data_IF_156465230653
#
_entry.id   IF_156465230653
#
_cell.length_a   1.000
_cell.length_b   1.000
_cell.length_c   1.000
_cell.angle_alpha   90.00
_cell.angle_beta   90.00
_cell.angle_gamma   90.00
#
_symmetry.space_group_name_H-M   'P 1'
#
loop_
_entity.id
_entity.type
_entity.pdbx_description
1 polymer ?
#
# COMPACT_ATOMS: atom_id res chain seq x y z
N UNK A 1 -33.52 -21.36 -41.67
CA UNK A 1 -32.48 -21.07 -40.49
C UNK A 1 -31.31 -21.12 -41.25
N UNK A 2 -30.49 -20.23 -41.61
CA UNK A 2 -29.33 -20.00 -42.88
C UNK A 2 -28.30 -20.65 -42.87
N UNK A 3 -28.07 -21.86 -42.01
CA UNK A 3 -26.44 -22.49 -41.71
C UNK A 3 -25.52 -22.13 -42.39
N UNK A 4 -25.71 -21.27 -44.52
CA UNK A 4 -24.41 -20.76 -44.15
C UNK A 4 -23.81 -19.68 -43.67
N UNK A 5 -24.93 -18.63 -43.60
CA UNK A 5 -24.83 -17.18 -42.68
C UNK A 5 -23.89 -18.09 -41.49
N UNK A 6 -24.06 -19.07 -40.56
CA UNK A 6 -23.67 -19.56 -39.21
C UNK A 6 -22.25 -20.18 -39.28
N UNK A 7 -21.86 -20.62 -40.53
CA UNK A 7 -20.60 -21.23 -40.69
C UNK A 7 -19.38 -19.67 -41.37
N UNK A 8 -20.60 -19.04 -42.06
CA UNK A 8 -19.14 -17.66 -42.55
C UNK A 8 -19.00 -16.78 -41.12
N UNK A 9 -20.43 -16.50 -40.07
CA UNK A 9 -19.84 -16.14 -39.03
C UNK A 9 -18.36 -16.45 -38.28
N UNK A 10 -18.86 -17.82 -38.05
CA UNK A 10 -17.70 -18.67 -37.60
C UNK A 10 -16.37 -18.97 -37.50
N UNK A 11 -16.35 -18.51 -39.04
CA UNK A 11 -14.93 -18.70 -39.99
C UNK A 11 -14.51 -16.97 -39.44
N UNK A 12 -15.25 -15.87 -40.02
CA UNK A 12 -14.68 -14.32 -39.49
C UNK A 12 -14.69 -14.40 -38.37
N UNK A 13 -15.08 -15.27 -37.13
CA UNK A 13 -14.48 -15.09 -35.68
C UNK A 13 -12.85 -15.87 -35.66
N UNK A 14 -13.19 -17.00 -36.07
CA UNK A 14 -12.04 -17.46 -36.27
C UNK A 14 -10.64 -16.62 -36.69
N UNK A 15 -10.50 -16.20 -38.07
CA UNK A 15 -9.90 -15.14 -38.67
C UNK A 15 -9.24 -14.17 -37.97
N UNK A 16 -10.58 -13.30 -36.98
CA UNK A 16 -10.16 -12.10 -36.29
C UNK A 16 -9.71 -12.57 -34.65
N UNK A 17 -10.08 -13.80 -34.54
CA UNK A 17 -9.44 -14.49 -33.32
C UNK A 17 -7.56 -14.55 -33.77
N UNK A 18 -7.39 -14.99 -34.51
CA UNK A 18 -6.13 -15.09 -34.94
C UNK A 18 -5.16 -13.75 -35.50
N UNK A 19 -5.56 -13.31 -36.37
CA UNK A 19 -5.51 -11.91 -36.77
C UNK A 19 -5.06 -11.12 -35.20
N UNK A 20 -5.82 -11.03 -34.47
CA UNK A 20 -5.75 -10.16 -33.37
C UNK A 20 -4.61 -10.63 -32.27
N UNK A 21 -4.69 -12.12 -32.04
CA UNK A 21 -3.98 -12.48 -30.96
C UNK A 21 -2.11 -12.55 -31.76
N UNK A 22 -2.12 -12.38 -33.33
CA UNK A 22 -1.23 -12.20 -33.42
C UNK A 22 -0.55 -10.36 -33.20
N UNK A 23 -1.51 -9.55 -33.35
CA UNK A 23 -1.17 -8.30 -32.98
C UNK A 23 -0.96 -8.37 -31.32
N UNK A 24 -1.79 -8.68 -30.82
CA UNK A 24 -1.59 -8.56 -29.03
C UNK A 24 -0.08 -9.34 -29.16
N UNK A 25 0.18 -10.28 -29.55
CA UNK A 25 1.59 -10.98 -29.43
C UNK A 25 2.25 -10.11 -30.14
N UNK A 26 2.62 -10.12 -31.01
CA UNK A 26 3.78 -8.31 -31.55
C UNK A 26 3.88 -6.70 -30.44
N UNK A 27 2.54 -6.84 -30.49
CA UNK A 27 2.98 -5.15 -29.41
C UNK A 27 2.81 -5.95 -27.89
N UNK A 28 2.83 -6.83 -27.66
CA UNK A 28 3.56 -7.31 -25.84
C UNK A 28 4.44 -7.61 -26.23
N UNK A 29 5.41 -8.21 -27.25
CA UNK A 29 6.93 -8.36 -27.44
C UNK A 29 7.48 -7.07 -26.87
N UNK A 30 7.38 -6.21 -27.99
CA UNK A 30 7.90 -4.81 -28.42
C UNK A 30 8.09 -4.27 -27.18
N UNK A 31 6.18 -4.38 -26.31
CA UNK A 31 6.42 -3.33 -25.07
C UNK A 31 7.26 -4.05 -24.00
N UNK A 32 7.28 -5.89 -24.09
CA UNK A 32 8.34 -6.22 -22.79
C UNK A 32 9.76 -5.70 -23.75
N UNK A 33 10.13 -5.61 -24.47
CA UNK A 33 11.76 -5.33 -24.98
C UNK A 33 11.65 -3.63 -24.12
N UNK A 34 10.89 -2.65 -24.63
CA UNK A 34 11.00 -1.57 -23.85
C UNK A 34 10.86 -1.31 -22.56
N UNK A 35 10.28 -2.24 -22.09
CA UNK A 35 10.24 -2.56 -20.45
C UNK A 35 11.40 -2.92 -19.88
N UNK A 36 11.82 -4.29 -20.39
CA UNK A 36 13.27 -4.50 -19.87
C UNK A 36 14.56 -3.80 -20.47
N UNK A 37 14.79 -2.54 -21.20
CA UNK A 37 15.90 -2.31 -21.91
C UNK A 37 15.27 -0.65 -20.60
N UNK A 38 14.24 -0.16 -20.29
CA UNK A 38 14.34 0.67 -18.74
C UNK A 38 14.55 0.03 -18.14
N UNK A 39 14.02 -1.13 -17.55
CA UNK A 39 15.10 -1.52 -16.14
C UNK A 39 16.52 -1.42 -15.92
N UNK A 40 17.02 -2.25 -17.20
CA UNK A 40 18.02 -2.27 -17.64
C UNK A 40 19.16 -1.05 -17.68
N UNK A 41 18.19 -0.03 -18.06
CA UNK A 41 18.70 1.75 -18.15
C UNK A 41 18.55 1.94 -16.51
N UNK A 42 17.28 2.00 -15.67
CA UNK A 42 17.51 1.90 -14.39
C UNK A 42 18.32 1.15 -13.46
N UNK A 43 18.86 0.45 -13.55
CA UNK A 43 19.49 -0.50 -13.01
C UNK A 43 21.16 0.15 -13.38
N UNK A 44 21.06 0.97 -14.45
CA UNK A 44 22.97 1.71 -14.35
C UNK A 44 22.49 2.87 -13.89
N UNK A 45 21.55 3.10 -13.76
CA UNK A 45 21.27 4.38 -13.23
C UNK A 45 21.44 4.24 -11.73
N UNK A 46 21.43 2.99 -11.09
CA UNK A 46 21.53 2.65 -9.66
C UNK A 46 22.70 2.64 -9.07
N UNK A 47 23.33 1.60 -10.29
CA UNK A 47 24.82 1.63 -9.96
C UNK A 47 25.51 2.77 -9.86
N UNK A 48 25.40 3.69 -10.81
CA UNK A 48 25.96 5.57 -10.79
C UNK A 48 25.55 5.91 -9.61
N UNK A 49 24.34 5.56 -8.66
CA UNK A 49 23.94 6.04 -7.64
C UNK A 49 23.78 8.03 -7.45
N UNK A 50 24.02 8.27 -6.27
CA UNK A 50 23.85 9.82 -6.02
C UNK A 50 25.02 10.54 -7.20
N UNK A 51 25.59 10.27 -7.05
CA UNK A 51 26.92 10.40 -8.41
C UNK A 51 26.46 11.03 -9.15
N UNK A 52 25.54 10.06 -10.74
CA UNK A 52 25.01 10.20 -11.46
C UNK A 52 23.91 11.42 -11.31
N UNK A 53 23.27 11.05 -10.50
CA UNK A 53 21.89 12.23 -10.48
C UNK A 53 22.69 13.64 -10.01
N UNK A 54 23.91 13.93 -9.52
CA UNK A 54 24.33 15.14 -8.88
C UNK A 54 25.17 15.54 -10.47
N UNK A 55 25.62 14.52 -11.51
CA UNK A 55 26.37 14.91 -12.96
C UNK A 55 25.07 15.65 -13.54
N UNK A 56 24.03 14.88 -13.13
CA UNK A 56 22.82 15.53 -14.48
C UNK A 56 22.49 16.47 -14.04
N UNK A 57 22.02 17.14 -12.44
CA UNK A 57 21.58 18.05 -12.06
C UNK A 57 22.48 19.21 -12.37
N UNK A 58 23.76 19.11 -12.97
CA UNK A 58 24.70 20.22 -13.62
C UNK A 58 23.97 21.17 -14.62
N UNK A 59 24.19 21.95 -14.17
CA UNK A 59 23.40 23.29 -15.16
C UNK A 59 23.91 22.94 -16.55
N UNK A 60 25.54 22.13 -16.52
CA UNK A 60 25.94 22.02 -17.83
C UNK A 60 25.65 21.01 -18.95
N UNK A 61 25.68 20.11 -18.21
CA UNK A 61 25.29 18.76 -18.96
C UNK A 61 23.65 18.43 -18.54
N UNK A 62 22.89 19.16 -18.45
CA UNK A 62 21.24 19.87 -18.66
C UNK A 62 21.44 20.40 -19.97
N UNK A 63 21.96 21.58 -19.68
CA UNK A 63 21.86 22.58 -20.95
C UNK A 63 22.50 21.27 -22.22
N UNK A 64 23.37 20.58 -22.30
CA UNK A 64 23.62 19.98 -23.01
C UNK A 64 22.78 19.08 -23.89
N UNK A 65 22.62 18.15 -23.10
CA UNK A 65 20.94 17.16 -22.96
C UNK A 65 20.28 18.20 -23.79
N UNK A 66 20.09 19.14 -23.02
CA UNK A 66 18.39 19.85 -23.72
C UNK A 66 18.36 20.16 -25.12
N UNK A 67 20.02 20.51 -25.71
CA UNK A 67 20.88 20.99 -26.98
C UNK A 67 20.65 20.01 -28.26
N UNK A 68 20.50 18.88 -27.54
CA UNK A 68 20.99 17.83 -28.52
C UNK A 68 19.49 17.44 -28.80
N UNK A 69 18.92 17.27 -30.13
CA UNK A 69 17.14 17.02 -30.33
C UNK A 69 17.22 15.65 -30.18
N UNK A 70 18.08 14.75 -30.83
CA UNK A 70 18.22 13.37 -30.58
C UNK A 70 18.27 12.89 -29.32
N UNK A 71 18.89 13.41 -28.19
CA UNK A 71 18.53 12.97 -27.06
C UNK A 71 17.38 12.91 -26.48
N UNK A 72 17.04 14.24 -26.64
CA UNK A 72 15.56 14.17 -26.01
C UNK A 72 14.66 13.99 -26.71
N UNK A 73 14.90 13.16 -28.05
CA UNK A 73 13.54 12.56 -28.91
C UNK A 73 13.54 11.13 -28.02
N UNK A 74 15.06 10.44 -27.98
CA UNK A 74 15.16 9.38 -27.32
C UNK A 74 14.44 9.18 -25.96
N UNK A 75 14.93 10.09 -25.05
CA UNK A 75 14.03 10.47 -23.57
C UNK A 75 12.87 10.27 -23.76
N UNK A 76 11.85 11.33 -24.71
CA UNK A 76 10.68 11.55 -24.65
C UNK A 76 10.06 9.87 -25.21
N UNK A 77 10.82 9.26 -26.03
CA UNK A 77 10.40 8.11 -26.47
C UNK A 77 10.26 6.84 -25.60
N UNK A 78 11.74 6.75 -24.46
CA UNK A 78 11.43 6.21 -23.17
C UNK A 78 10.39 6.27 -22.43
N UNK A 79 9.58 7.61 -21.92
CA UNK A 79 9.24 7.60 -21.15
C UNK A 79 7.60 7.40 -22.03
N UNK A 80 7.26 7.62 -23.31
CA UNK A 80 5.46 7.62 -23.78
C UNK A 80 5.66 6.35 -24.06
N UNK A 81 6.77 5.48 -24.83
CA UNK A 81 6.56 4.34 -25.48
C UNK A 81 6.07 3.23 -24.37
N UNK A 82 6.60 2.69 -23.34
CA UNK A 82 6.19 1.85 -22.06
C UNK A 82 4.49 2.60 -21.61
N UNK A 83 4.14 3.47 -21.60
CA UNK A 83 2.41 4.31 -21.21
C UNK A 83 1.44 3.97 -22.45
N UNK A 84 1.81 3.85 -23.57
CA UNK A 84 1.41 4.04 -24.73
C UNK A 84 1.07 2.25 -24.68
N UNK A 85 1.95 1.65 -24.53
CA UNK A 85 2.07 -0.13 -24.53
C UNK A 85 1.05 -0.69 -24.02
N UNK A 86 1.13 -0.38 -22.69
CA UNK A 86 -0.03 -0.64 -21.77
C UNK A 86 -1.21 -0.22 -21.98
N UNK A 87 -1.50 0.63 -22.80
CA UNK A 87 -3.07 1.15 -23.02
C UNK A 87 -3.19 0.53 -24.09
N UNK A 88 -2.48 0.33 -25.09
CA UNK A 88 -2.47 -0.49 -26.17
C UNK A 88 -2.71 -1.73 -26.27
N UNK A 89 -2.39 -2.53 -25.72
CA UNK A 89 -2.28 -3.92 -25.40
C UNK A 89 -3.89 -4.00 -24.46
N UNK A 90 -4.30 -2.99 -23.27
CA UNK A 90 -5.21 -3.38 -22.99
C UNK A 90 -6.72 -2.58 -23.97
N UNK A 91 -6.39 -2.27 -24.58
CA UNK A 91 -7.44 -1.72 -25.70
C UNK A 91 -7.57 -3.12 -26.93
N UNK A 92 -6.33 -3.72 -27.38
CA UNK A 92 -6.40 -4.68 -28.33
C UNK A 92 -7.40 -5.45 -27.63
N UNK A 93 -6.95 -6.28 -26.35
CA UNK A 93 -7.59 -7.34 -25.42
C UNK A 93 -8.80 -7.08 -25.95
N UNK A 94 -9.54 -5.21 -25.58
CA UNK A 94 -10.67 -5.22 -25.40
C UNK A 94 -11.36 -5.33 -26.68
N UNK A 95 -10.98 -4.95 -28.15
CA UNK A 95 -11.57 -5.57 -29.51
C UNK A 95 -11.35 -6.69 -29.68
N UNK A 96 -10.37 -7.66 -29.01
CA UNK A 96 -9.99 -9.14 -29.38
C UNK A 96 -11.60 -9.31 -28.75
N UNK A 97 -11.87 -9.33 -27.21
CA UNK A 97 -12.46 -10.05 -26.38
C UNK A 97 -14.20 -9.62 -27.06
N UNK A 98 -14.92 -8.31 -27.47
CA UNK A 98 -15.35 -8.15 -28.48
C UNK A 98 -16.11 -8.72 -29.45
N UNK A 99 -14.64 -8.56 -30.45
CA UNK A 99 -14.40 -9.19 -32.04
C UNK A 99 -15.07 -10.67 -31.72
N UNK A 100 -13.95 -11.26 -30.87
CA UNK A 100 -14.13 -12.82 -30.82
C UNK A 100 -15.84 -13.36 -30.11
N UNK A 101 -15.84 -12.58 -29.26
CA UNK A 101 -18.00 -12.68 -28.49
C UNK A 101 -18.92 -12.83 -29.47
N UNK A 102 -18.80 -11.77 -30.07
CA UNK A 102 -19.78 -11.15 -30.90
C UNK A 102 -19.69 -12.19 -32.26
N UNK A 103 -18.74 -12.35 -32.81
CA UNK A 103 -19.09 -12.95 -33.86
C UNK A 103 -19.31 -15.17 -33.48
N UNK A 104 -18.81 -15.65 -32.38
CA UNK A 104 -18.71 -16.62 -32.13
C UNK A 104 -20.71 -16.54 -31.34
N UNK A 105 -20.92 -15.69 -30.99
CA UNK A 105 -22.52 -15.71 -30.06
C UNK A 105 -23.68 -15.18 -31.93
N UNK A 106 -23.20 -14.64 -32.71
CA UNK A 106 -23.87 -14.77 -33.96
C UNK A 106 -24.15 -16.34 -34.38
N UNK A 107 -22.29 -16.75 -34.97
CA UNK A 107 -22.68 -17.65 -34.97
C UNK A 107 -23.32 -18.88 -34.54
N UNK A 108 -23.29 -19.14 -33.01
CA UNK A 108 -24.24 -19.91 -32.40
C UNK A 108 -25.56 -19.48 -32.52
N UNK A 109 -25.86 -18.42 -32.57
CA UNK A 109 -27.44 -17.99 -33.01
C UNK A 109 -28.04 -18.45 -34.40
N UNK A 110 -27.08 -18.53 -35.26
CA UNK A 110 -27.48 -19.13 -36.95
C UNK A 110 -27.13 -20.99 -36.84
N UNK A 111 -26.72 -21.06 -36.41
CA UNK A 111 -25.97 -22.61 -36.38
C UNK A 111 -27.01 -23.55 -35.22
N UNK A 112 -26.65 -22.86 -34.44
CA UNK A 112 -27.59 -24.09 -32.91
C UNK A 112 -29.08 -23.60 -32.50
N UNK A 113 -29.38 -22.03 -32.64
CA UNK A 113 -30.87 -21.00 -32.37
C UNK A 113 -30.52 -20.91 -30.59
N UNK A 114 -29.50 -20.72 -30.18
CA UNK A 114 -29.16 -20.71 -29.41
C UNK A 114 -29.55 -18.82 -29.31
N UNK A 115 -30.41 -18.35 -28.27
CA UNK A 115 -30.66 -16.84 -28.06
C UNK A 115 -29.15 -16.44 -27.55
N UNK A 116 -28.92 -15.36 -28.45
CA UNK A 116 -27.70 -14.88 -28.51
C UNK A 116 -27.60 -13.62 -27.03
N UNK A 117 -26.36 -13.25 -26.79
CA UNK A 117 -26.57 -12.81 -25.51
C UNK A 117 -26.52 -11.38 -25.37
N UNK A 118 -26.22 -10.96 -26.21
CA UNK A 118 -26.59 -9.59 -26.61
C UNK A 118 -26.34 -9.41 -27.89
N UNK A 119 -27.77 -8.48 -28.77
CA UNK A 119 -27.97 -7.66 -30.05
C UNK A 119 -26.88 -6.78 -30.28
N UNK A 120 -26.71 -5.87 -30.03
CA UNK A 120 -25.40 -5.03 -30.16
C UNK A 120 -24.08 -5.42 -29.63
N UNK A 121 -23.08 -4.45 -30.24
CA UNK A 121 -21.81 -5.09 -30.18
C UNK A 121 -21.25 -4.47 -28.81
N UNK A 122 -21.98 -3.06 -28.74
CA UNK A 122 -21.26 -2.70 -27.35
C UNK A 122 -21.85 -2.75 -25.89
N UNK A 123 -22.99 -3.86 -25.95
CA UNK A 123 -22.95 -4.43 -24.56
C UNK A 123 -21.96 -5.70 -24.71
N UNK A 124 -21.37 -6.42 -25.16
CA UNK A 124 -20.34 -7.25 -24.74
C UNK A 124 -18.78 -5.90 -24.24
N UNK A 125 -18.86 -4.94 -25.03
CA UNK A 125 -17.78 -3.74 -24.11
C UNK A 125 -18.16 -3.85 -23.10
N UNK A 126 -19.31 -3.57 -22.37
CA UNK A 126 -19.87 -3.46 -21.21
C UNK A 126 -20.00 -4.76 -20.08
N UNK A 127 -19.49 -6.06 -20.54
CA UNK A 127 -19.90 -7.30 -19.83
C UNK A 127 -18.39 -7.46 -19.53
N UNK A 128 -17.04 -6.89 -20.65
CA UNK A 128 -16.13 -7.16 -20.43
C UNK A 128 -15.55 -6.34 -19.32
N UNK A 129 -15.82 -4.67 -19.07
CA UNK A 129 -15.44 -4.22 -18.27
C UNK A 129 -15.91 -4.76 -16.60
N UNK A 130 -17.03 -4.91 -16.82
CA UNK A 130 -17.51 -5.61 -15.41
C UNK A 130 -16.77 -6.56 -14.92
N UNK A 131 -16.31 -7.76 -16.18
CA UNK A 131 -15.94 -8.69 -15.33
C UNK A 131 -14.13 -8.29 -15.01
N UNK A 132 -13.56 -6.95 -15.71
CA UNK A 132 -12.38 -6.54 -15.37
C UNK A 132 -12.46 -6.11 -13.72
N UNK A 133 -13.68 -5.54 -13.48
CA UNK A 133 -13.88 -4.75 -12.45
C UNK A 133 -13.79 -5.98 -11.04
N UNK A 134 -14.70 -7.12 -11.55
CA UNK A 134 -14.96 -7.99 -10.46
C UNK A 134 -13.89 -9.07 -10.03
N UNK A 135 -12.68 -9.21 -11.67
CA UNK A 135 -11.38 -9.59 -11.30
C UNK A 135 -10.38 -9.00 -10.55
N UNK A 136 -10.35 -7.64 -10.66
CA UNK A 136 -9.57 -6.34 -9.46
C UNK A 136 -10.05 -6.60 -8.03
N UNK A 137 -11.18 -6.51 -7.78
CA UNK A 137 -11.78 -6.93 -6.29
C UNK A 137 -11.24 -8.16 -5.99
N UNK A 138 -11.53 -9.03 -6.26
CA UNK A 138 -11.04 -10.62 -6.23
C UNK A 138 -9.44 -10.78 -5.74
N UNK A 139 -8.52 -10.11 -6.47
CA UNK A 139 -7.01 -9.89 -6.60
C UNK A 139 -6.97 -9.00 -5.45
N UNK A 140 -7.24 -7.91 -5.16
CA UNK A 140 -7.39 -7.15 -4.20
C UNK A 140 -7.47 -8.00 -2.61
N UNK A 141 -9.01 -8.42 -2.43
CA UNK A 141 -9.58 -9.54 -1.35
C UNK A 141 -8.18 -10.34 -0.86
N UNK A 142 -7.70 -11.32 -2.01
CA UNK A 142 -6.74 -12.36 -1.97
C UNK A 142 -5.42 -11.66 -1.32
N UNK A 143 -5.17 -10.47 -1.82
CA UNK A 143 -4.01 -9.98 -1.16
C UNK A 143 -4.25 -9.59 0.17
N UNK A 144 -5.14 -9.15 0.60
CA UNK A 144 -5.74 -8.44 2.17
C UNK A 144 -5.28 -9.94 2.78
N UNK A 145 -6.05 -10.86 2.41
CA UNK A 145 -6.41 -12.63 2.90
C UNK A 145 -4.39 -12.83 3.15
N UNK A 146 -3.49 -12.77 2.10
CA UNK A 146 -2.32 -12.83 2.02
C UNK A 146 -1.84 -12.48 3.15
N UNK A 147 -1.37 -10.64 3.12
CA UNK A 147 -1.23 -10.14 4.18
C UNK A 147 -1.52 -10.57 5.93
N UNK A 148 -2.96 -10.63 5.75
CA UNK A 148 -3.47 -11.11 7.18
C UNK A 148 -2.65 -12.16 7.32
N UNK A 149 -3.00 -13.43 6.63
CA UNK A 149 -2.18 -14.97 7.61
C UNK A 149 -0.60 -14.64 6.95
N UNK A 150 0.02 -14.24 6.75
CA UNK A 150 1.49 -13.42 6.29
C UNK A 150 1.71 -12.80 8.25
N UNK A 151 1.02 -11.73 8.77
CA UNK A 151 1.12 -11.28 10.01
C UNK A 151 0.85 -12.32 11.21
N UNK A 152 -0.58 -13.43 10.74
CA UNK A 152 -0.79 -14.04 11.75
C UNK A 152 0.40 -15.31 11.54
N UNK A 153 1.24 -15.49 10.52
CA UNK A 153 2.03 -16.80 10.68
C UNK A 153 3.84 -15.44 11.78
N UNK A 154 3.76 -14.65 11.11
CA UNK A 154 4.83 -13.76 11.80
C UNK A 154 4.69 -13.48 13.05
N UNK A 155 3.43 -13.40 13.65
CA UNK A 155 2.85 -13.32 14.92
C UNK A 155 2.94 -14.78 15.80
N UNK A 156 2.48 -16.03 15.47
CA UNK A 156 2.69 -17.17 15.39
C UNK A 156 3.90 -17.63 15.80
N UNK A 157 4.79 -17.70 14.94
CA UNK A 157 6.63 -18.11 15.02
C UNK A 157 7.26 -17.34 15.86
N UNK A 158 6.61 -16.24 16.51
CA UNK A 158 7.43 -15.17 17.78
C UNK A 158 6.73 -15.43 19.01
N UNK A 159 6.02 -16.23 18.91
CA UNK A 159 5.20 -16.95 20.46
C UNK A 159 4.43 -16.44 20.77
N UNK A 160 3.69 -16.51 19.74
CA UNK A 160 1.96 -15.39 20.23
C UNK A 160 1.79 -14.65 21.57
N UNK A 161 0.82 -14.33 21.79
CA UNK A 161 -0.11 -13.85 23.06
C UNK A 161 0.79 -14.60 24.02
N UNK A 162 1.43 -15.74 24.17
CA UNK A 162 1.76 -16.39 25.31
C UNK A 162 3.54 -16.63 25.47
N UNK A 163 3.36 -15.57 26.64
CA UNK A 163 4.23 -16.41 27.61
C UNK A 163 5.19 -14.98 28.09
N UNK A 164 4.26 -14.42 29.30
CA UNK A 164 4.74 -13.88 30.71
C UNK A 164 6.55 -14.09 31.31
N UNK A 165 7.66 -13.56 30.55
CA UNK A 165 8.58 -14.25 31.07
C UNK A 165 9.75 -13.15 30.65
N UNK A 166 10.82 -12.25 31.69
CA UNK A 166 12.04 -11.28 31.57
C UNK A 166 12.86 -11.23 30.18
N UNK A 167 12.31 -12.17 29.85
CA UNK A 167 13.39 -12.18 28.28
C UNK A 167 13.08 -11.93 26.61
N UNK A 168 11.78 -11.68 27.01
CA UNK A 168 11.09 -11.38 25.38
C UNK A 168 10.54 -10.19 25.06
N UNK A 169 11.22 -9.17 26.43
CA UNK A 169 10.63 -7.57 26.11
C UNK A 169 11.24 -7.32 24.90
N UNK A 170 12.44 -7.57 24.84
CA UNK A 170 13.53 -6.62 23.43
C UNK A 170 12.60 -7.30 22.08
N UNK A 171 12.45 -8.48 21.94
CA UNK A 171 12.05 -9.19 21.06
C UNK A 171 10.72 -8.28 20.80
N UNK A 172 9.89 -8.27 21.22
CA UNK A 172 8.57 -7.38 21.27
C UNK A 172 8.72 -6.15 20.47
N UNK A 173 10.12 -5.34 20.41
CA UNK A 173 9.95 -3.87 20.24
C UNK A 173 10.46 -4.43 19.06
N UNK A 174 11.75 -5.35 19.12
CA UNK A 174 12.05 -5.37 17.17
C UNK A 174 10.71 -6.31 16.54
N UNK A 175 10.03 -6.73 17.13
CA UNK A 175 8.78 -7.40 16.35
C UNK A 175 7.63 -5.65 15.61
N UNK A 176 7.71 -4.99 16.47
CA UNK A 176 6.90 -3.94 16.19
C UNK A 176 7.89 -3.27 14.71
N UNK A 177 9.37 -3.00 15.15
CA UNK A 177 10.03 -2.49 14.02
C UNK A 177 10.31 -3.23 12.70
N UNK A 178 10.31 -4.46 12.69
CA UNK A 178 10.21 -5.54 11.52
C UNK A 178 8.87 -5.56 10.64
N UNK A 179 7.90 -5.65 11.45
CA UNK A 179 6.30 -5.65 10.57
C UNK A 179 6.03 -4.65 10.59
N UNK A 180 7.02 -3.58 10.15
CA UNK A 180 6.92 -2.21 9.10
C UNK A 180 5.90 -1.26 10.09
N UNK A 181 5.35 -1.45 11.41
CA UNK A 181 5.07 -0.50 12.20
C UNK A 181 5.87 0.92 12.93
N UNK A 182 7.20 0.62 13.12
CA UNK A 182 7.98 1.02 14.19
C UNK A 182 8.57 2.13 13.48
N UNK A 183 7.81 2.39 12.26
CA UNK A 183 8.19 4.04 11.21
C UNK A 183 7.27 4.86 11.42
N UNK A 184 6.44 5.14 12.59
CA UNK A 184 5.80 6.26 12.74
C UNK A 184 6.82 7.07 12.94
N UNK A 185 7.71 7.68 12.01
CA UNK A 185 8.01 9.18 12.22
C UNK A 185 7.07 9.80 11.11
N UNK A 186 6.40 10.34 11.57
CA UNK A 186 4.95 10.62 11.05
C UNK A 186 5.17 12.13 10.52
N UNK A 187 5.81 12.46 9.82
CA UNK A 187 6.05 14.09 8.99
C UNK A 187 4.21 14.46 9.00
N UNK A 188 3.80 15.08 10.32
CA UNK A 188 2.63 15.58 9.99
C UNK A 188 3.63 17.18 10.52
N UNK A 189 3.81 17.67 9.72
CA UNK A 189 4.27 19.68 9.44
C UNK A 189 2.55 19.86 9.91
N UNK A 190 2.43 19.75 11.10
CA UNK A 190 2.00 20.43 11.85
C UNK A 190 3.47 21.27 13.10
N UNK A 191 3.58 22.80 12.97
CA UNK A 191 4.65 23.58 14.19
C UNK A 191 4.78 23.13 15.79
N UNK A 192 4.87 21.77 15.99
CA UNK A 192 4.75 21.93 17.33
C UNK A 192 6.71 21.73 17.86
N UNK A 193 6.37 22.83 18.33
CA UNK A 193 8.09 23.21 18.91
C UNK A 193 8.48 22.61 20.03
N UNK A 194 9.16 21.55 19.22
CA UNK A 194 9.89 21.17 20.67
C UNK A 194 10.79 21.99 21.41
N UNK A 195 9.59 22.94 22.13
CA UNK A 195 10.68 23.67 23.35
C UNK A 195 10.36 22.83 24.60
N UNK A 196 12.01 22.66 25.08
CA UNK A 196 11.80 22.39 26.73
C UNK A 196 10.82 23.06 27.19
N UNK A 197 9.41 22.29 27.84
CA UNK A 197 8.84 23.43 28.33
C UNK A 197 8.76 23.28 30.07
N UNK A 198 9.56 24.26 30.31
CA UNK A 198 9.40 24.61 31.97
C UNK A 198 7.99 24.80 32.17
N UNK A 199 7.90 23.88 33.06
CA UNK A 199 6.44 24.13 33.69
C UNK A 199 6.25 25.04 34.64
N UNK A 200 6.06 26.74 33.72
CA UNK A 200 5.46 27.83 34.31
C UNK A 200 4.18 27.71 34.71
N UNK A 201 3.42 27.11 35.30
CA UNK A 201 2.53 27.60 35.99
C UNK A 201 1.59 28.59 35.27
N UNK A 202 0.49 28.29 34.81
CA UNK A 202 -0.90 29.60 34.74
C UNK A 202 -1.98 28.42 34.61
N UNK A 203 -2.57 28.69 35.81
CA UNK A 203 -4.33 28.51 35.52
C UNK A 203 -4.99 27.03 36.71
N UNK A 204 -4.91 27.22 37.77
CA UNK A 204 -5.53 26.38 38.30
C UNK A 204 -4.10 25.03 38.78
N UNK A 205 -3.49 24.70 39.61
CA UNK A 205 -2.25 24.47 40.44
C UNK A 205 -2.86 22.95 40.94
N UNK A 206 -3.19 21.96 39.08
CA UNK A 206 -3.29 20.29 40.18
C UNK A 206 -1.73 20.51 40.66
N UNK A 207 -1.94 19.83 41.97
CA UNK A 207 -1.24 19.48 42.66
C UNK A 207 0.08 18.16 42.13
N UNK A 208 1.07 17.95 42.34
CA UNK A 208 2.14 17.29 41.67
C UNK A 208 1.61 15.54 41.94
N UNK A 209 1.42 15.82 43.14
CA UNK A 209 0.17 14.46 43.48
C UNK A 209 -0.79 13.74 42.77
N UNK A 210 -1.88 15.10 42.08
CA UNK A 210 -2.94 14.78 41.25
C UNK A 210 -2.83 14.45 39.82
N UNK A 211 -1.49 15.23 39.55
CA UNK A 211 -0.94 14.73 38.21
C UNK A 211 -0.22 13.17 38.15
N UNK A 212 0.66 12.77 39.31
CA UNK A 212 0.95 11.85 39.35
C UNK A 212 -0.54 10.53 39.93
N UNK A 213 -1.40 10.82 40.29
CA UNK A 213 -2.53 10.36 40.59
C UNK A 213 -3.23 10.15 39.15
N UNK A 214 -3.69 11.07 38.21
CA UNK A 214 -3.95 11.05 36.70
C UNK A 214 -3.19 9.76 36.12
N UNK A 215 -1.88 10.28 35.67
CA UNK A 215 -1.34 9.37 35.07
C UNK A 215 -0.97 7.65 35.41
N UNK A 216 -0.89 7.42 36.56
CA UNK A 216 -1.23 6.24 37.33
C UNK A 216 -2.94 5.66 36.97
N UNK A 217 -4.19 6.26 36.71
CA UNK A 217 -5.29 6.65 36.99
C UNK A 217 -5.23 6.03 34.83
N UNK A 218 -4.85 6.96 34.36
CA UNK A 218 -4.67 6.63 32.74
C UNK A 218 -4.11 5.13 32.42
N UNK A 219 -2.63 5.27 32.83
CA UNK A 219 -2.59 3.90 32.35
C UNK A 219 -2.82 2.40 33.58
N UNK A 220 -3.61 2.52 34.17
CA UNK A 220 -4.59 1.56 35.28
C UNK A 220 -4.38 1.07 36.14
N UNK A 221 -2.92 1.30 36.71
CA UNK A 221 -1.77 1.11 37.36
C UNK A 221 -2.01 1.62 39.40
N UNK A 222 -1.66 1.17 39.99
CA UNK A 222 -1.57 1.24 41.71
C UNK A 222 -0.96 2.94 41.63
N UNK A 223 -1.15 3.61 42.62
CA UNK A 223 -0.48 4.90 42.54
C UNK A 223 1.13 4.17 43.52
N UNK A 224 0.94 3.69 44.14
CA UNK A 224 2.40 3.03 44.64
C UNK A 224 3.16 1.85 43.75
N UNK A 225 2.36 1.98 42.17
CA UNK A 225 3.23 1.04 41.51
C UNK A 225 4.39 1.19 41.18
N UNK A 226 5.22 -0.28 40.93
CA UNK A 226 6.80 -0.23 40.40
C UNK A 226 6.94 0.50 39.39
N UNK A 227 8.38 1.09 38.44
CA UNK A 227 8.21 0.89 37.48
C UNK A 227 8.15 -0.18 36.42
N UNK A 228 8.42 -1.70 37.11
CA UNK A 228 7.78 -2.36 35.98
C UNK A 228 6.78 -2.56 35.84
N UNK A 229 5.49 -2.27 36.66
CA UNK A 229 4.16 -2.36 36.82
C UNK A 229 3.60 -1.29 36.05
N UNK A 230 4.00 0.15 36.04
CA UNK A 230 3.92 1.10 34.58
C UNK A 230 4.38 1.27 33.58
N UNK A 231 5.26 0.23 33.45
CA UNK A 231 6.07 -0.04 32.13
C UNK A 231 4.78 -1.10 31.29
N UNK A 232 4.98 -2.02 32.23
CA UNK A 232 4.03 -3.67 31.62
C UNK A 232 2.12 -2.67 31.29
N UNK A 233 1.81 -1.79 32.17
CA UNK A 233 0.64 -1.06 31.57
C UNK A 233 0.49 -0.13 30.33
N UNK A 234 1.48 0.28 30.68
CA UNK A 234 1.86 1.26 29.31
C UNK A 234 1.88 -0.14 28.00
N UNK A 235 2.38 -1.08 27.97
CA UNK A 235 2.96 -1.76 26.76
C UNK A 235 1.30 -2.60 26.27
N UNK A 236 0.66 -2.55 27.29
CA UNK A 236 -0.81 -3.30 27.45
C UNK A 236 -1.72 -2.22 26.64
N UNK A 237 -1.32 -0.89 27.17
CA UNK A 237 -2.73 0.11 26.71
C UNK A 237 -2.27 0.65 25.31
N UNK A 238 -0.98 0.63 24.96
CA UNK A 238 -0.19 0.71 24.19
C UNK A 238 -0.64 0.15 23.00
N UNK A 239 -0.71 -0.87 22.88
CA UNK A 239 -1.46 -1.88 21.98
C UNK A 239 -2.91 -1.97 21.92
N UNK A 240 -3.61 -1.54 22.86
CA UNK A 240 -5.05 -1.56 22.76
C UNK A 240 -5.47 -0.28 22.02
N UNK A 241 -5.05 0.80 22.28
CA UNK A 241 -5.16 2.20 21.55
C UNK A 241 -3.88 2.77 20.50
N UNK A 242 -3.62 1.50 19.96
CA UNK A 242 -2.20 2.02 18.88
C UNK A 242 -3.23 2.32 17.81
N UNK A 243 -3.43 3.15 16.66
CA UNK A 243 -4.39 3.53 15.76
C UNK A 243 -4.37 3.27 14.58
N UNK A 244 -3.13 2.27 14.35
CA UNK A 244 -3.59 1.21 13.48
C UNK A 244 -4.55 -0.48 13.58
N UNK A 245 -4.47 -0.39 14.82
CA UNK A 245 -5.45 -1.29 15.37
C UNK A 245 -7.03 -1.10 15.54
N UNK A 246 -7.14 0.26 16.65
CA UNK A 246 -8.20 0.85 16.39
C UNK A 246 -8.59 2.13 16.06
N UNK A 247 -9.36 1.92 15.23
CA UNK A 247 -10.20 3.05 13.79
C UNK A 247 -10.94 4.00 14.76
N UNK A 248 -11.14 3.65 15.82
CA UNK A 248 -12.36 4.48 16.40
C UNK A 248 -12.03 6.13 16.60
N UNK A 249 -12.78 7.08 16.59
CA UNK A 249 -12.67 8.12 16.75
C UNK A 249 -12.27 8.60 18.30
N UNK A 250 -11.45 8.83 18.21
CA UNK A 250 -10.55 9.35 19.69
C UNK A 250 -9.77 8.28 20.13
N UNK A 251 -8.71 7.35 18.97
CA UNK A 251 -7.95 6.35 19.97
C UNK A 251 -6.54 7.13 19.97
N UNK A 252 -6.47 8.06 18.93
CA UNK A 252 -5.20 8.64 18.41
C UNK A 252 -5.11 9.67 19.62
N UNK A 253 -6.14 10.52 20.28
CA UNK A 253 -5.79 11.03 21.53
C UNK A 253 -6.05 10.03 22.51
N UNK A 254 -6.41 9.17 22.82
CA UNK A 254 -6.10 8.06 23.82
C UNK A 254 -4.93 7.84 23.81
N UNK A 255 -4.64 7.29 22.80
CA UNK A 255 -2.72 6.93 22.64
C UNK A 255 -1.75 7.91 23.25
N UNK A 256 -1.85 9.34 22.64
CA UNK A 256 -1.20 10.44 23.03
C UNK A 256 -1.15 10.61 24.59
N UNK A 257 -2.39 10.85 25.08
CA UNK A 257 -2.54 10.46 27.01
C UNK A 257 -1.86 9.51 27.54
N UNK A 258 -1.48 8.17 27.29
CA UNK A 258 -1.35 6.92 27.39
C UNK A 258 0.21 7.32 27.31
N UNK A 259 1.05 8.09 26.61
CA UNK A 259 2.79 8.20 26.36
C UNK A 259 3.14 9.60 27.04
N UNK A 260 2.19 10.42 27.40
CA UNK A 260 2.58 11.48 27.93
C UNK A 260 2.17 11.14 29.63
N UNK A 261 1.30 9.88 30.01
CA UNK A 261 1.13 9.29 31.53
C UNK A 261 2.70 9.09 31.52
N UNK A 262 2.45 8.24 30.68
CA UNK A 262 4.51 7.17 30.74
C UNK A 262 5.26 8.24 30.90
N UNK A 263 5.43 8.92 30.25
CA UNK A 263 6.52 9.82 30.33
C UNK A 263 6.37 10.81 31.62
N UNK A 264 5.45 11.16 32.04
CA UNK A 264 5.29 11.72 33.47
C UNK A 264 5.89 11.24 34.60
N UNK A 265 5.38 9.51 34.26
CA UNK A 265 5.46 8.70 35.64
C UNK A 265 7.65 8.12 35.57
N UNK A 266 8.21 9.18 35.81
CA UNK A 266 9.53 8.59 35.30
C UNK A 266 10.28 8.10 37.03
N UNK A 267 11.55 7.48 36.99
CA UNK A 267 11.65 6.98 38.34
C UNK A 267 12.13 8.14 39.20
N UNK A 268 12.48 9.76 38.79
CA UNK A 268 12.59 10.63 39.99
C UNK A 268 11.17 11.24 40.29
N UNK A 269 10.20 11.15 39.40
CA UNK A 269 8.73 11.25 39.61
C UNK A 269 7.92 10.03 40.83
N UNK A 270 8.13 9.44 40.28
CA UNK A 270 7.92 7.91 41.55
C UNK A 270 8.47 8.37 42.89
N UNK A 271 9.61 8.58 42.89
CA UNK A 271 10.29 8.36 43.95
C UNK A 271 10.08 9.68 44.98
N UNK A 272 9.68 10.90 43.91
CA UNK A 272 9.13 12.00 44.69
C UNK A 272 7.73 12.06 45.18
N UNK A 273 7.07 11.19 44.85
CA UNK A 273 5.63 10.83 45.64
C UNK A 273 5.48 10.16 46.12
N UNK A 274 6.92 8.96 46.52
CA UNK A 274 6.62 7.98 47.50
C UNK A 274 7.04 9.07 49.14
N UNK A 275 8.00 10.40 48.53
CA UNK A 275 8.40 10.95 49.57
C UNK A 275 7.13 12.00 50.24
N UNK A 276 5.87 11.98 49.52
CA UNK A 276 4.79 12.67 49.90
C UNK A 276 3.84 12.29 50.62
N UNK A 277 4.10 10.89 50.41
CA UNK A 277 3.05 9.92 51.54
C UNK A 277 3.68 10.59 53.23
#
# INVERSE_FOLDING_TARGET
MNKILGHMYKFVGILIDYILRAVIFVVNALVSVFKSFREMLGLILSMGGCLFIMLLFNPFVLYSILRNPLLMTLIMLSIVVPFIGKIAVSYLKYIHYIGTEYFFDKSDFYLLGRRASFEKMEDYGRKYRENLEREKIRREEQRRKAQEEEFRRRFEDFGGFHTYTFDDFDNFEEFFRDAGYGNYQGDYGGNYQNRGGNYQNTGGSMSFKAQYEKSCNILGVNYNADKYEIKLAYKKMAKLYHPDINKEPGATEKFQEINNAYDFLSDENIERYKKLQ
#
